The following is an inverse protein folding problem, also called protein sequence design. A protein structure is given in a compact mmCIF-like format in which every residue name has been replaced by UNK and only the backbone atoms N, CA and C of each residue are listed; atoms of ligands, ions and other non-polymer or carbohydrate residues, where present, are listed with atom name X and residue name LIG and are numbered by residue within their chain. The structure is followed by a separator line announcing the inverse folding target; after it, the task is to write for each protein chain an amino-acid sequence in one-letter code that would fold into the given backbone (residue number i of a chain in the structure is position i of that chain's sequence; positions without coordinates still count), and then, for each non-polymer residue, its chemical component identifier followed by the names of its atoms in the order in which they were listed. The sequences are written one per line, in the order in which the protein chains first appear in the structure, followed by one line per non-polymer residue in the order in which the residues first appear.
data_IF_899653369219
#
_entry.id   IF_899653369219
#
_cell.length_a   1.000
_cell.length_b   1.000
_cell.length_c   1.000
_cell.angle_alpha   90.00
_cell.angle_beta   90.00
_cell.angle_gamma   90.00
#
_symmetry.space_group_name_H-M   'P 1'
#
loop_
_entity.id
_entity.type
_entity.pdbx_description
1 polymer ?
#
# COMPACT_ATOMS: atom_id res chain seq x y z
N UNK A 1 23.13 39.27 -28.34
CA UNK A 1 23.87 38.26 -28.22
C UNK A 1 23.56 37.52 -26.60
N UNK A 2 23.85 38.17 -25.73
CA UNK A 2 24.28 38.29 -24.36
C UNK A 2 23.08 38.18 -23.53
N UNK A 3 22.03 39.25 -23.94
CA UNK A 3 20.64 39.22 -23.35
C UNK A 3 19.67 38.20 -23.67
N UNK A 4 19.93 37.68 -24.80
CA UNK A 4 19.40 36.06 -25.14
C UNK A 4 19.52 35.13 -24.36
N UNK A 5 20.88 34.59 -23.71
CA UNK A 5 21.02 34.24 -23.24
C UNK A 5 21.13 34.02 -21.91
N UNK A 6 20.33 35.07 -21.42
CA UNK A 6 19.91 35.49 -20.33
C UNK A 6 18.82 35.26 -20.34
N UNK A 7 17.81 35.27 -20.94
CA UNK A 7 16.87 35.38 -21.57
C UNK A 7 16.52 33.32 -21.26
N UNK A 8 17.50 33.02 -22.12
CA UNK A 8 17.25 31.43 -22.13
C UNK A 8 17.41 30.97 -20.63
N UNK A 9 18.58 31.59 -19.88
CA UNK A 9 18.79 30.62 -18.85
C UNK A 9 17.66 31.05 -17.62
N UNK A 10 16.93 32.51 -17.98
CA UNK A 10 15.80 32.70 -17.12
C UNK A 10 14.59 31.49 -17.03
N UNK A 11 14.46 31.11 -18.35
CA UNK A 11 13.25 30.33 -18.78
C UNK A 11 13.45 28.94 -18.35
N UNK A 12 14.69 28.31 -18.58
CA UNK A 12 14.92 26.93 -18.39
C UNK A 12 15.71 26.31 -17.41
N UNK A 13 16.78 27.58 -16.42
CA UNK A 13 16.72 26.87 -14.76
C UNK A 13 15.43 26.55 -14.29
N UNK A 14 14.60 27.67 -14.07
CA UNK A 14 13.22 26.76 -13.20
C UNK A 14 12.86 25.42 -13.46
N UNK A 15 12.74 24.99 -14.88
CA UNK A 15 12.42 23.78 -14.99
C UNK A 15 13.37 22.85 -15.01
N UNK A 16 14.72 22.90 -15.34
CA UNK A 16 15.57 22.44 -14.58
C UNK A 16 15.53 21.98 -13.10
N UNK A 17 15.51 22.60 -12.38
CA UNK A 17 15.59 22.79 -11.44
C UNK A 17 14.36 21.67 -10.75
N UNK A 18 13.08 22.39 -10.92
CA UNK A 18 11.95 21.06 -10.61
C UNK A 18 12.01 19.90 -11.34
N UNK A 19 12.83 19.86 -12.73
CA UNK A 19 12.92 18.17 -13.03
C UNK A 19 14.20 17.61 -12.10
N UNK A 20 15.19 18.52 -11.44
CA UNK A 20 16.04 17.64 -10.54
C UNK A 20 15.39 17.13 -9.45
N UNK A 21 14.61 18.00 -8.90
CA UNK A 21 13.88 18.28 -7.41
C UNK A 21 13.20 17.23 -7.73
N UNK A 22 12.35 16.51 -8.34
CA UNK A 22 11.71 15.61 -8.94
C UNK A 22 12.68 14.24 -9.01
N UNK A 23 13.35 14.27 -9.61
CA UNK A 23 14.60 13.11 -9.92
C UNK A 23 14.97 12.63 -8.65
N UNK A 24 15.71 13.89 -7.48
CA UNK A 24 16.11 13.35 -6.32
C UNK A 24 14.93 12.98 -5.50
N UNK A 25 13.52 13.45 -5.52
CA UNK A 25 12.46 12.64 -4.88
C UNK A 25 11.91 11.29 -5.10
N UNK A 26 11.88 11.02 -6.67
CA UNK A 26 11.65 9.81 -6.67
C UNK A 26 12.94 8.76 -6.26
N UNK A 27 14.46 9.08 -6.42
CA UNK A 27 15.60 8.71 -5.80
C UNK A 27 15.34 8.53 -4.76
N UNK A 28 14.99 9.25 -3.84
CA UNK A 28 15.14 9.19 -2.49
C UNK A 28 14.04 8.18 -1.90
N UNK A 29 12.63 8.63 -2.36
CA UNK A 29 11.46 8.32 -1.86
C UNK A 29 11.72 6.58 -2.33
N UNK A 30 12.56 6.09 -3.25
CA UNK A 30 12.70 4.54 -3.63
C UNK A 30 10.92 4.50 -3.87
N UNK A 31 9.92 5.06 -4.51
CA UNK A 31 8.73 5.25 -5.17
C UNK A 31 9.22 4.72 -5.98
N UNK A 32 9.04 3.51 -6.96
CA UNK A 32 9.00 3.23 -8.38
C UNK A 32 8.02 4.26 -8.66
N UNK A 33 8.30 4.95 -10.15
CA UNK A 33 7.36 5.84 -10.56
C UNK A 33 5.70 4.57 -11.04
N UNK A 34 5.10 4.59 -10.42
CA UNK A 34 3.42 3.67 -10.38
C UNK A 34 3.67 3.90 -11.78
N UNK A 35 3.85 2.38 -12.16
CA UNK A 35 3.44 2.19 -13.70
C UNK A 35 1.49 1.92 -13.72
N UNK A 36 1.09 2.77 -13.66
CA UNK A 36 -0.50 2.74 -13.32
C UNK A 36 -0.87 1.85 -14.49
N UNK A 37 -1.74 0.60 -14.38
CA UNK A 37 -2.05 -0.71 -15.34
C UNK A 37 -1.01 -1.42 -15.63
N UNK A 38 -0.70 -2.47 -14.82
CA UNK A 38 -1.13 -3.63 -15.00
C UNK A 38 -2.38 -4.00 -15.25
N UNK A 39 -3.18 -4.34 -16.24
CA UNK A 39 -4.17 -4.99 -16.28
C UNK A 39 -4.31 -5.84 -15.25
N UNK A 40 -5.39 -6.28 -14.26
CA UNK A 40 -5.27 -7.64 -13.58
C UNK A 40 -4.63 -8.32 -14.31
N UNK A 41 -3.81 -8.65 -13.83
CA UNK A 41 -2.77 -10.58 -14.11
C UNK A 41 -3.92 -10.99 -14.30
N UNK A 42 -4.58 -11.58 -14.93
CA UNK A 42 -5.17 -12.93 -15.60
C UNK A 42 -4.70 -13.40 -14.41
N UNK A 43 -5.76 -14.17 -13.17
CA UNK A 43 -5.35 -14.70 -12.43
C UNK A 43 -5.39 -16.45 -13.52
N UNK A 44 -4.12 -16.32 -14.01
CA UNK A 44 -3.93 -17.85 -14.56
C UNK A 44 -3.88 -18.17 -13.38
N UNK A 45 -5.34 -19.52 -13.64
CA UNK A 45 -5.47 -20.50 -12.81
C UNK A 45 -4.56 -21.16 -12.65
N UNK A 46 -3.75 -20.75 -11.58
CA UNK A 46 -3.03 -21.97 -10.46
C UNK A 46 -3.80 -22.70 -9.89
N UNK A 47 -3.43 -23.84 -10.26
CA UNK A 47 -4.20 -24.87 -10.06
C UNK A 47 -4.95 -25.48 -8.32
N UNK A 48 -5.32 -25.70 -7.87
CA UNK A 48 -6.32 -25.73 -6.48
C UNK A 48 -5.24 -26.68 -5.98
N UNK A 49 -4.81 -25.80 -5.21
CA UNK A 49 -4.07 -25.93 -3.46
C UNK A 49 -4.67 -25.47 -2.65
N UNK A 50 -6.04 -26.44 -2.22
CA UNK A 50 -7.33 -25.95 -1.70
C UNK A 50 -7.64 -25.72 -0.11
N UNK A 51 -6.10 -25.71 0.45
CA UNK A 51 -6.30 -25.21 1.38
C UNK A 51 -5.04 -24.71 2.19
N UNK A 52 -4.02 -23.86 1.47
CA UNK A 52 -3.49 -23.01 1.99
C UNK A 52 -3.54 -21.21 1.43
N UNK A 53 -4.47 -20.74 0.56
CA UNK A 53 -4.05 -19.48 0.58
C UNK A 53 -5.05 -18.89 1.81
N UNK A 54 -5.66 -19.03 2.70
CA UNK A 54 -6.10 -18.53 3.62
C UNK A 54 -4.77 -18.77 5.18
N UNK A 55 -4.24 -19.97 5.15
CA UNK A 55 -3.46 -19.59 6.36
C UNK A 55 -2.46 -19.00 6.12
N UNK A 56 -1.87 -18.51 4.50
CA UNK A 56 -0.95 -17.53 3.44
C UNK A 56 -1.67 -16.16 4.70
N UNK A 57 -3.02 -15.32 4.09
CA UNK A 57 -3.07 -14.82 4.96
C UNK A 57 -3.59 -14.55 5.80
N UNK A 58 -3.76 -15.21 7.10
CA UNK A 58 -3.75 -15.53 8.56
C UNK A 58 -2.21 -14.93 8.87
N UNK A 59 -1.09 -15.55 8.34
CA UNK A 59 0.63 -15.38 8.62
C UNK A 59 0.69 -14.00 8.31
N UNK A 60 0.07 -13.40 6.80
CA UNK A 60 0.17 -11.90 6.90
C UNK A 60 -0.43 -10.65 7.51
N UNK A 61 -1.81 -11.29 8.53
CA UNK A 61 -2.18 -10.71 8.87
C UNK A 61 -1.80 -10.48 10.09
N UNK A 62 -1.11 -11.98 10.78
CA UNK A 62 -0.51 -11.58 11.71
C UNK A 62 1.30 -10.82 12.11
N UNK A 63 1.63 -10.46 10.59
CA UNK A 63 3.09 -10.18 10.38
C UNK A 63 2.60 -8.87 10.27
N UNK A 64 1.94 -8.21 8.97
CA UNK A 64 1.03 -6.95 9.67
C UNK A 64 0.52 -6.28 10.72
N UNK A 65 -0.17 -6.83 11.17
CA UNK A 65 -0.29 -6.03 12.50
C UNK A 65 0.60 -6.33 13.49
N UNK A 66 1.79 -7.20 13.73
CA UNK A 66 3.26 -6.94 14.54
C UNK A 66 4.12 -5.36 13.89
N UNK A 67 4.09 -5.34 12.35
CA UNK A 67 4.24 -4.12 11.64
C UNK A 67 3.96 -2.92 12.30
N UNK A 68 2.61 -2.89 11.88
CA UNK A 68 2.51 -2.08 12.59
C UNK A 68 2.45 -1.27 13.93
N UNK A 69 2.16 -2.38 14.90
CA UNK A 69 2.59 -2.12 16.27
C UNK A 69 3.88 -1.78 16.71
N UNK A 70 4.63 -2.44 15.83
CA UNK A 70 6.22 -2.01 15.50
C UNK A 70 6.89 -0.61 14.81
N UNK A 71 6.19 -0.24 13.94
CA UNK A 71 5.89 0.60 13.70
C UNK A 71 4.90 2.68 14.47
N UNK A 72 4.54 1.87 14.99
CA UNK A 72 3.66 3.02 16.48
C UNK A 72 4.91 3.13 17.22
N UNK A 73 5.46 2.15 17.64
CA UNK A 73 6.37 2.41 18.63
C UNK A 73 8.07 2.96 18.27
N UNK A 74 8.11 2.83 17.10
CA UNK A 74 8.98 3.51 16.16
C UNK A 74 9.20 5.17 15.91
N UNK A 75 10.63 6.26 16.53
CA UNK A 75 10.65 6.93 15.84
C UNK A 75 11.76 7.22 13.79
N UNK A 76 11.08 6.25 13.24
CA UNK A 76 11.59 6.72 12.09
C UNK A 76 10.96 7.82 11.30
N UNK A 77 12.20 8.25 9.99
CA UNK A 77 11.54 9.16 8.81
C UNK A 77 10.45 8.54 8.36
N UNK A 78 9.35 8.90 8.01
CA UNK A 78 8.32 8.96 6.75
C UNK A 78 7.63 7.79 7.52
N UNK A 79 7.56 7.81 9.11
CA UNK A 79 6.19 7.04 9.75
C UNK A 79 5.31 7.10 9.55
N UNK A 80 4.82 7.88 9.54
CA UNK A 80 2.79 8.45 8.77
C UNK A 80 3.03 7.40 7.82
N UNK A 81 3.36 7.70 6.79
CA UNK A 81 3.79 6.99 5.42
C UNK A 81 4.09 5.53 5.73
N UNK A 82 4.79 4.89 6.14
CA UNK A 82 4.65 3.58 6.18
C UNK A 82 3.71 3.31 7.30
N UNK A 83 3.62 3.81 8.12
CA UNK A 83 1.79 3.32 9.14
C UNK A 83 0.93 3.42 8.21
N UNK A 84 0.55 4.27 6.70
CA UNK A 84 -0.41 4.18 6.10
C UNK A 84 -0.38 3.10 5.00
N UNK A 85 0.99 2.71 4.92
CA UNK A 85 1.06 1.74 3.62
C UNK A 85 0.60 0.30 4.05
N UNK A 86 1.40 0.07 5.25
CA UNK A 86 1.76 -0.79 6.09
C UNK A 86 -0.14 -1.37 6.69
N UNK A 87 -0.94 0.19 6.94
CA UNK A 87 -2.32 -0.38 6.93
C UNK A 87 -3.04 -0.56 5.85
N UNK A 88 -3.02 0.12 4.54
CA UNK A 88 -3.74 0.00 3.44
C UNK A 88 -3.41 -1.65 3.29
N UNK A 89 -2.63 -2.24 3.07
CA UNK A 89 -2.25 -3.85 2.84
C UNK A 89 -3.03 -4.76 4.06
N UNK A 90 -3.08 -4.23 5.51
CA UNK A 90 -3.42 -5.10 6.41
C UNK A 90 -5.33 -4.89 5.99
N UNK A 91 -6.00 -3.62 5.53
CA UNK A 91 -7.43 -3.57 5.00
C UNK A 91 -7.46 -4.46 3.54
N UNK A 92 -6.57 -4.84 2.91
CA UNK A 92 -6.29 -5.21 1.80
C UNK A 92 -6.69 -6.71 2.08
N UNK A 93 -6.02 -7.25 2.64
CA UNK A 93 -5.64 -8.78 3.26
C UNK A 93 -6.66 -9.07 3.90
N UNK A 94 -7.70 -8.08 4.96
CA UNK A 94 -8.68 -8.54 5.48
C UNK A 94 -10.13 -8.30 4.52
N UNK A 95 -10.25 -7.90 3.57
CA UNK A 95 -11.19 -8.07 2.30
C UNK A 95 -10.77 -9.46 2.19
N UNK A 96 -9.35 -9.72 1.36
CA UNK A 96 -9.07 -11.12 1.02
C UNK A 96 -9.43 -12.28 1.86
N UNK A 97 -9.72 -12.15 2.84
CA UNK A 97 -10.36 -13.10 3.91
C UNK A 97 -11.81 -13.01 3.98
N UNK A 98 -12.19 -12.04 4.03
CA UNK A 98 -14.24 -11.95 4.07
C UNK A 98 -14.22 -12.58 2.34
N UNK A 99 -13.60 -12.11 1.12
CA UNK A 99 -13.59 -12.67 -0.09
C UNK A 99 -13.44 -14.30 0.33
N UNK A 100 -12.62 -15.05 0.59
CA UNK A 100 -12.55 -16.39 0.54
C UNK A 100 -13.34 -17.36 1.69
N UNK A 101 -13.87 -16.18 2.85
CA UNK A 101 -14.70 -16.89 3.57
C UNK A 101 -16.22 -16.57 3.28
N UNK A 102 -16.35 -15.79 2.22
CA UNK A 102 -18.27 -15.72 1.12
C UNK A 102 -18.86 -14.29 2.60
N UNK A 103 -17.84 -14.07 3.30
CA UNK A 103 -18.52 -12.62 4.04
C UNK A 103 -18.47 -11.73 2.84
N UNK A 104 -19.11 -10.36 3.71
CA UNK A 104 -19.50 -9.40 3.01
C UNK A 104 -18.35 -8.40 2.79
N UNK A 105 -17.96 -8.49 1.84
CA UNK A 105 -16.15 -7.14 1.92
C UNK A 105 -16.76 -5.95 2.17
N UNK A 106 -15.89 -5.19 3.14
CA UNK A 106 -15.98 -3.88 3.11
C UNK A 106 -15.78 -2.58 1.89
N UNK A 107 -16.88 -1.77 1.36
CA UNK A 107 -16.97 -1.04 0.45
C UNK A 107 -15.77 -0.43 0.42
N UNK A 108 -15.02 0.15 1.54
CA UNK A 108 -14.40 1.07 1.34
C UNK A 108 -12.69 0.74 1.20
N UNK A 109 -11.54 0.91 0.18
CA UNK A 109 -10.68 0.29 0.17
C UNK A 109 -9.48 0.85 1.61
N UNK A 110 -10.07 1.78 2.40
CA UNK A 110 -9.34 1.92 3.93
C UNK A 110 -10.14 2.07 4.57
N UNK A 111 -10.51 0.97 5.61
CA UNK A 111 -11.42 0.95 6.83
C UNK A 111 -11.03 1.79 7.99
N UNK A 112 -12.44 2.63 8.22
CA UNK A 112 -11.95 3.79 9.45
C UNK A 112 -12.28 2.51 10.84
N UNK A 113 -11.26 3.00 12.03
CA UNK A 113 -11.23 2.04 13.01
C UNK A 113 -12.10 1.50 13.66
N UNK A 114 -13.29 1.69 13.65
CA UNK A 114 -14.30 0.88 13.77
C UNK A 114 -14.77 -0.02 12.69
N UNK A 115 -14.67 0.38 11.73
CA UNK A 115 -15.54 -0.95 10.53
C UNK A 115 -14.35 -2.04 10.19
N UNK A 116 -13.58 -1.55 10.85
CA UNK A 116 -11.84 -2.22 11.39
C UNK A 116 -12.20 -3.46 12.15
N UNK A 117 -12.50 -3.15 12.78
CA UNK A 117 -12.97 -4.11 14.05
C UNK A 117 -14.00 -4.88 13.99
N UNK A 118 -15.32 -4.07 12.96
CA UNK A 118 -16.55 -4.67 12.39
C UNK A 118 -15.77 -6.17 11.88
N UNK A 119 -14.92 -5.82 11.18
CA UNK A 119 -14.82 -6.55 10.35
C UNK A 119 -13.87 -7.86 10.62
N UNK A 120 -12.69 -7.61 11.27
CA UNK A 120 -12.03 -8.50 12.63
C UNK A 120 -12.78 -9.37 13.21
N UNK A 121 -14.21 -8.58 13.96
CA UNK A 121 -14.80 -9.85 14.51
C UNK A 121 -16.15 -10.76 13.71
N UNK A 122 -16.01 -10.10 12.55
CA UNK A 122 -16.63 -11.15 11.62
C UNK A 122 -16.18 -12.33 10.92
N UNK A 123 -14.64 -11.91 10.68
CA UNK A 123 -13.68 -12.57 10.47
C UNK A 123 -13.58 -14.22 11.74
N UNK A 124 -13.53 -13.87 13.12
CA UNK A 124 -13.34 -14.23 14.67
C UNK A 124 -14.42 -15.38 14.27
N UNK A 125 -15.27 -14.74 14.07
CA UNK A 125 -16.63 -15.42 14.35
C UNK A 125 -17.39 -16.27 13.01
N UNK A 126 -16.54 -16.33 11.75
CA UNK A 126 -16.09 -17.66 11.13
C UNK A 126 -15.03 -18.50 11.09
N UNK A 127 -14.58 -17.99 12.23
CA UNK A 127 -13.58 -19.21 12.84
C UNK A 127 -12.19 -18.83 12.47
N UNK A 128 -11.55 -17.75 11.89
CA UNK A 128 -10.55 -17.26 11.94
C UNK A 128 -9.58 -16.26 12.55
N UNK A 129 -8.89 -17.07 13.39
CA UNK A 129 -7.79 -16.53 14.19
C UNK A 129 -6.43 -15.94 14.41
N UNK A 130 -6.05 -14.82 14.57
CA UNK A 130 -4.86 -14.84 14.63
C UNK A 130 -3.63 -14.10 15.60
#
# INVERSE_FOLDING_TARGET
MAVLLLYVGICVVPAAIFWLLDRCYHAWTGVRPWPWSEPARDIEPSRPSSHLPLERLVADLHRLELEIARLERSDMPAKVHRLEAVTLAYDDTLRACCVILELPAPPARRLAGVDRLVVEAELAQAGLLW
#
